data_IF_449389293278
#
_entry.id   IF_449389293278
#
_cell.length_a   1.000
_cell.length_b   1.000
_cell.length_c   1.000
_cell.angle_alpha   90.00
_cell.angle_beta   90.00
_cell.angle_gamma   90.00
#
_symmetry.space_group_name_H-M   'P 1'
#
loop_
_entity.id
_entity.type
_entity.pdbx_description
1 polymer ?
#
# COMPACT_ATOMS: atom_id res chain seq x y z
N UNK A 1 27.40 2.26 -30.09
CA UNK A 1 26.41 1.58 -29.21
C UNK A 1 26.29 2.58 -28.09
N UNK A 2 24.85 2.75 -27.66
CA UNK A 2 24.44 4.09 -27.04
C UNK A 2 23.56 3.83 -25.97
N UNK A 3 23.12 2.72 -25.14
CA UNK A 3 22.07 3.23 -23.82
C UNK A 3 22.96 2.14 -22.48
N UNK A 4 22.99 2.71 -21.36
CA UNK A 4 23.73 1.85 -20.58
C UNK A 4 22.52 2.44 -19.02
N UNK A 5 22.54 1.42 -18.44
CA UNK A 5 21.64 1.36 -17.57
C UNK A 5 22.48 1.75 -15.96
N UNK A 6 21.85 2.30 -15.02
CA UNK A 6 22.52 3.04 -13.52
C UNK A 6 21.52 2.80 -13.01
N UNK A 7 21.90 2.27 -11.13
CA UNK A 7 20.77 2.78 -10.32
C UNK A 7 21.29 3.51 -9.29
N UNK A 8 20.99 4.27 -8.31
CA UNK A 8 21.23 4.00 -6.82
C UNK A 8 21.47 3.08 -5.90
N UNK A 9 22.27 2.58 -5.34
CA UNK A 9 22.94 1.63 -4.51
C UNK A 9 22.30 2.06 -2.76
N UNK A 10 21.75 0.64 -2.25
CA UNK A 10 20.82 0.93 -1.72
C UNK A 10 21.59 -0.22 -1.10
N UNK A 11 20.66 -0.59 0.43
CA UNK A 11 21.52 -1.22 1.45
C UNK A 11 19.96 -1.64 2.61
N UNK A 12 19.92 -3.19 2.27
CA UNK A 12 18.55 -3.06 3.19
C UNK A 12 19.26 -4.38 4.57
N UNK A 13 18.30 -3.78 5.57
CA UNK A 13 18.54 -4.59 7.03
C UNK A 13 17.29 -4.27 8.29
N UNK A 14 16.57 -5.63 8.29
CA UNK A 14 15.73 -5.37 9.18
C UNK A 14 14.72 -4.67 8.63
N UNK A 15 14.06 -5.21 7.06
CA UNK A 15 12.81 -4.80 6.64
C UNK A 15 13.13 -2.58 5.93
N UNK A 16 14.25 -3.12 6.92
CA UNK A 16 14.93 -0.89 6.05
C UNK A 16 15.57 -0.89 5.31
N UNK A 17 15.54 0.17 4.55
CA UNK A 17 16.40 0.89 3.60
C UNK A 17 17.10 1.84 3.79
N UNK A 18 18.18 1.81 3.31
CA UNK A 18 19.15 3.22 3.44
C UNK A 18 19.63 3.15 1.52
N UNK A 19 19.36 4.65 1.98
CA UNK A 19 19.69 4.83 0.32
C UNK A 19 21.22 5.62 0.34
N UNK A 20 22.12 4.93 -0.32
CA UNK A 20 23.78 5.20 -0.05
C UNK A 20 24.17 6.65 -0.69
N UNK A 21 22.88 6.93 -1.53
CA UNK A 21 23.28 8.32 -2.43
C UNK A 21 24.42 7.96 -3.31
N UNK A 22 24.80 6.91 -4.31
CA UNK A 22 26.00 6.50 -4.97
C UNK A 22 24.80 6.20 -6.02
N UNK A 23 25.91 6.49 -7.37
CA UNK A 23 24.98 5.78 -8.74
C UNK A 23 26.03 4.92 -8.82
N UNK A 24 25.57 3.49 -9.32
CA UNK A 24 26.25 2.51 -9.70
C UNK A 24 25.71 1.97 -11.02
N UNK A 25 26.37 1.28 -12.20
CA UNK A 25 26.00 0.80 -13.48
C UNK A 25 25.26 0.00 -12.88
N UNK A 26 24.82 -0.55 -14.09
CA UNK A 26 23.51 -1.58 -13.89
C UNK A 26 21.95 -1.51 -14.08
N UNK A 27 21.04 -2.43 -14.09
CA UNK A 27 20.12 -2.49 -13.63
C UNK A 27 19.59 -2.22 -12.68
N UNK A 28 18.09 -1.72 -12.01
CA UNK A 28 17.82 -2.31 -10.37
C UNK A 28 17.44 -3.46 -10.29
N UNK A 29 17.71 -4.42 -9.34
CA UNK A 29 17.07 -5.61 -9.24
C UNK A 29 15.43 -5.73 -7.99
N UNK A 30 15.39 -4.67 -7.61
CA UNK A 30 13.85 -4.19 -7.10
C UNK A 30 13.51 -2.74 -6.90
N UNK A 31 12.34 -2.60 -7.47
CA UNK A 31 11.44 -1.47 -7.01
C UNK A 31 11.33 -1.33 -5.76
N UNK A 32 11.51 -0.21 -4.81
CA UNK A 32 11.43 -0.31 -3.44
C UNK A 32 10.25 1.02 -2.85
N UNK A 33 9.36 1.08 -3.83
CA UNK A 33 7.96 1.81 -3.34
C UNK A 33 7.51 1.81 -2.72
N UNK A 34 6.94 0.45 -1.98
CA UNK A 34 6.38 0.43 -0.83
C UNK A 34 7.13 0.86 0.59
N UNK A 35 8.64 0.65 0.16
CA UNK A 35 9.14 1.10 1.14
C UNK A 35 9.60 2.72 1.48
N UNK A 36 9.84 3.20 0.11
CA UNK A 36 9.42 5.02 0.52
C UNK A 36 7.97 5.18 1.13
N UNK A 37 6.90 4.51 0.45
CA UNK A 37 5.62 5.09 1.13
C UNK A 37 5.81 4.51 2.41
N UNK A 38 6.50 3.85 3.00
CA UNK A 38 6.40 3.91 4.45
C UNK A 38 7.06 4.58 5.06
N UNK A 39 8.22 5.22 4.76
CA UNK A 39 9.20 5.98 4.72
C UNK A 39 8.44 7.35 4.69
N UNK A 40 7.65 7.69 4.25
CA UNK A 40 6.74 8.98 3.72
C UNK A 40 5.31 8.67 4.73
N UNK A 41 5.27 7.97 5.99
CA UNK A 41 4.73 7.91 6.86
C UNK A 41 3.15 7.18 6.56
N UNK A 42 3.12 6.85 5.28
CA UNK A 42 1.10 6.28 4.99
C UNK A 42 0.99 5.03 5.76
N UNK A 43 -0.65 4.92 6.14
CA UNK A 43 -1.00 4.07 7.02
C UNK A 43 -0.42 2.69 6.79
N UNK A 44 -0.19 1.84 7.85
CA UNK A 44 -0.64 0.66 7.59
C UNK A 44 -1.12 -0.07 6.94
N UNK A 45 -2.04 -0.21 6.87
CA UNK A 45 -3.68 -0.73 6.03
C UNK A 45 -3.04 -0.67 4.61
N UNK A 46 -2.83 0.51 4.02
CA UNK A 46 -2.47 0.92 2.82
C UNK A 46 -0.99 0.37 2.23
N UNK A 47 -0.10 0.14 3.03
CA UNK A 47 1.02 -0.25 2.76
C UNK A 47 0.87 -2.22 2.53
N UNK A 48 0.15 -2.61 3.63
CA UNK A 48 -0.20 -3.89 3.59
C UNK A 48 -1.41 -4.29 2.17
N UNK A 49 -2.20 -3.39 1.91
CA UNK A 49 -2.56 -3.49 0.32
C UNK A 49 -1.78 -3.99 -0.69
N UNK A 50 -0.89 -2.63 -0.68
CA UNK A 50 0.12 -2.38 -1.71
C UNK A 50 1.16 -3.89 -1.89
N UNK A 51 1.00 -4.74 -0.89
CA UNK A 51 2.06 -5.78 -1.11
C UNK A 51 1.40 -6.88 -1.44
N UNK A 52 0.06 -6.54 -0.58
CA UNK A 52 -0.86 -7.72 -1.49
C UNK A 52 -1.24 -8.08 -2.63
N UNK A 53 -1.42 -7.07 -3.62
CA UNK A 53 -1.32 -6.61 -4.80
C UNK A 53 -0.12 -6.95 -5.46
N UNK A 54 1.03 -6.33 -5.42
CA UNK A 54 2.26 -6.66 -5.69
C UNK A 54 2.57 -8.38 -5.96
N UNK A 55 1.94 -9.16 -4.90
CA UNK A 55 2.51 -10.43 -4.60
C UNK A 55 1.34 -11.02 -5.55
N UNK A 56 0.53 -10.14 -6.09
CA UNK A 56 -0.41 -10.71 -7.45
C UNK A 56 0.12 -10.02 -8.59
N UNK A 57 0.65 -9.08 -8.69
CA UNK A 57 1.43 -8.86 -10.32
C UNK A 57 2.60 -9.54 -10.51
N UNK A 58 3.77 -9.83 -9.19
CA UNK A 58 4.32 -10.62 -9.77
C UNK A 58 4.75 -11.82 -10.00
N UNK A 59 3.36 -12.78 -9.96
CA UNK A 59 3.23 -13.84 -10.71
C UNK A 59 3.16 -14.14 -11.91
N UNK A 60 3.99 -15.11 -12.33
CA UNK A 60 4.54 -14.88 -13.93
C UNK A 60 3.19 -14.84 -15.49
N UNK A 61 2.29 -14.82 -15.07
CA UNK A 61 1.19 -15.20 -15.77
C UNK A 61 0.49 -14.03 -15.97
N UNK A 62 0.52 -12.54 -15.68
CA UNK A 62 0.05 -11.31 -16.33
C UNK A 62 -1.42 -10.98 -16.44
N UNK A 63 -1.83 -12.17 -15.50
CA UNK A 63 -3.60 -11.93 -15.45
C UNK A 63 -3.59 -11.06 -14.26
N UNK A 64 -3.88 -9.80 -14.59
CA UNK A 64 -4.46 -8.67 -14.18
C UNK A 64 -5.89 -9.12 -13.33
N UNK A 65 -5.80 -9.75 -12.52
CA UNK A 65 -7.28 -10.19 -11.89
C UNK A 65 -7.23 -8.56 -11.03
N UNK A 66 -7.90 -7.87 -10.98
CA UNK A 66 -8.40 -6.94 -10.85
C UNK A 66 -8.28 -7.07 -8.72
N UNK A 67 -7.29 -6.67 -7.69
CA UNK A 67 -8.21 -7.06 -7.34
C UNK A 67 -9.18 -6.87 -6.38
N UNK A 68 -9.73 -7.42 -6.21
CA UNK A 68 -11.11 -7.04 -5.35
C UNK A 68 -11.44 -5.76 -4.59
N UNK A 69 -12.14 -4.43 -5.18
CA UNK A 69 -11.97 -3.04 -4.54
C UNK A 69 -11.92 -3.14 -2.97
N UNK A 70 -11.40 -3.17 -1.94
CA UNK A 70 -11.70 -3.49 -0.31
C UNK A 70 -12.57 -3.06 -0.11
N UNK A 71 -13.83 -4.00 -0.02
CA UNK A 71 -15.16 -3.49 0.94
C UNK A 71 -14.38 -2.89 2.45
N UNK A 72 -15.05 -1.70 2.13
CA UNK A 72 -14.83 -0.75 2.92
C UNK A 72 -15.76 -1.28 3.94
N UNK A 73 -15.00 -2.08 5.40
CA UNK A 73 -15.10 -2.42 6.17
C UNK A 73 -16.51 -1.93 7.26
N UNK A 74 -17.41 -2.00 6.65
CA UNK A 74 -18.69 -0.68 7.71
C UNK A 74 -18.73 -1.67 9.07
N UNK A 75 -17.56 -0.85 10.28
CA UNK A 75 -18.17 -1.27 11.37
C UNK A 75 -19.61 -0.85 11.92
N UNK A 76 -19.78 -1.72 12.37
CA UNK A 76 -21.61 -1.36 12.64
C UNK A 76 -22.17 -0.62 13.46
N UNK A 77 -23.74 -0.34 13.28
CA UNK A 77 -24.46 0.93 14.17
C UNK A 77 -24.79 0.09 15.61
N UNK A 78 -26.12 0.53 16.33
CA UNK A 78 -26.36 2.09 16.89
C UNK A 78 -26.61 2.52 18.31
N UNK A 79 -26.75 3.19 18.61
CA UNK A 79 -26.74 3.68 20.36
C UNK A 79 -28.81 4.32 20.48
N UNK A 80 -28.85 3.05 21.26
CA UNK A 80 -30.69 3.35 22.07
C UNK A 80 -31.36 4.66 21.51
N UNK A 81 -32.68 4.38 21.62
CA UNK A 81 -33.68 5.21 22.05
C UNK A 81 -33.62 5.97 23.40
N UNK A 82 -34.23 7.43 23.50
CA UNK A 82 -35.51 7.19 24.26
C UNK A 82 -37.00 7.67 24.20
N UNK A 83 -37.78 7.08 24.47
CA UNK A 83 -39.19 7.34 24.59
C UNK A 83 -39.65 8.76 24.74
N UNK A 84 -39.81 9.51 23.52
CA UNK A 84 -40.73 10.72 23.63
C UNK A 84 -42.07 10.66 23.36
N UNK A 85 -43.59 10.92 24.23
CA UNK A 85 -44.90 10.40 24.00
C UNK A 85 -44.73 11.58 23.16
N UNK A 86 -45.37 11.39 21.88
CA UNK A 86 -45.62 12.07 21.18
C UNK A 86 -47.06 12.95 21.60
N UNK A 87 -46.80 14.36 21.64
CA UNK A 87 -48.09 15.37 22.13
C UNK A 87 -49.02 14.99 21.32
N UNK A 88 -50.18 14.32 21.66
CA UNK A 88 -51.77 14.79 21.07
C UNK A 88 -51.88 15.74 20.67
N UNK A 89 -51.93 16.17 19.39
CA UNK A 89 -52.42 17.59 18.76
C UNK A 89 -54.51 17.67 19.22
N UNK A 90 -54.90 18.21 19.63
CA UNK A 90 -56.03 18.25 19.92
C UNK A 90 -57.27 17.86 18.58
#
# INVERSE_FOLDING_TARGET
>A
KGVCNFNVAVREWNDQIIFLRKIVSGGADKSYGIQVARLAGLPKEILDRAKEILAHLERPNGVIETPPVGKSRNRRKPAATPDKPQLDLL
#
